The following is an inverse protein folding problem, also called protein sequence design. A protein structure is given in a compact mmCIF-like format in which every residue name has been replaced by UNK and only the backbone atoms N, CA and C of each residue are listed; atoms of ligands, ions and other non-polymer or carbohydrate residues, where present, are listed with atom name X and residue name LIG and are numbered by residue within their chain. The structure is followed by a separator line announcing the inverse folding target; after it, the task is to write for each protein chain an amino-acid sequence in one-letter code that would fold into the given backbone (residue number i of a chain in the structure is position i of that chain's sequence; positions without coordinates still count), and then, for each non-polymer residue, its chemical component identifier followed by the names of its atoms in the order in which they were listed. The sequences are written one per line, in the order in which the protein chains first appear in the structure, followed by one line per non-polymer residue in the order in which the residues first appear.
data_IF_202481105857
#
_entry.id   IF_202481105857
#
_cell.length_a   1.000
_cell.length_b   1.000
_cell.length_c   1.000
_cell.angle_alpha   90.00
_cell.angle_beta   90.00
_cell.angle_gamma   90.00
#
_symmetry.space_group_name_H-M   'P 1'
#
loop_
_entity.id
_entity.type
_entity.pdbx_description
1 polymer ?
#
# COMPACT_ATOMS: atom_id res chain seq x y z
N UNK A 1 -31.56 -10.52 -2.68
CA UNK A 1 -30.94 -10.20 -3.41
C UNK A 1 -29.81 -11.13 -3.33
N UNK A 2 -28.66 -11.63 -4.04
CA UNK A 2 -27.46 -12.21 -4.31
C UNK A 2 -25.99 -11.37 -4.56
N UNK A 3 -25.33 -11.16 -4.12
CA UNK A 3 -24.01 -11.03 -4.34
C UNK A 3 -22.57 -11.64 -4.86
N UNK A 4 -22.02 -11.61 -6.18
CA UNK A 4 -21.28 -12.58 -6.56
C UNK A 4 -19.94 -11.94 -6.93
N UNK A 5 -18.73 -12.01 -6.74
CA UNK A 5 -17.37 -11.43 -7.24
C UNK A 5 -17.75 -12.20 -8.94
N UNK A 6 -17.11 -11.24 -9.71
CA UNK A 6 -16.19 -11.48 -10.92
C UNK A 6 -15.08 -12.43 -10.89
N UNK A 7 -15.01 -13.27 -11.69
CA UNK A 7 -13.90 -14.06 -11.95
C UNK A 7 -12.59 -13.92 -11.66
N UNK A 8 -12.15 -12.35 -11.35
CA UNK A 8 -10.88 -11.90 -10.96
C UNK A 8 -11.09 -11.02 -9.42
N UNK A 9 -12.32 -11.27 -9.07
CA UNK A 9 -12.79 -10.35 -7.91
C UNK A 9 -12.64 -8.64 -7.85
N UNK A 10 -12.35 -8.61 -9.66
CA UNK A 10 -12.39 -6.92 -9.86
C UNK A 10 -13.49 -6.22 -9.32
N UNK A 11 -14.78 -7.32 -9.86
CA UNK A 11 -15.99 -6.59 -9.95
C UNK A 11 -17.00 -7.20 -9.18
N UNK A 12 -17.81 -6.57 -8.61
CA UNK A 12 -19.23 -7.48 -8.50
C UNK A 12 -20.63 -7.67 -8.98
N UNK A 13 -21.26 -8.56 -9.04
CA UNK A 13 -22.64 -8.63 -10.08
C UNK A 13 -23.25 -9.26 -8.66
N UNK A 14 -24.58 -7.82 -9.01
CA UNK A 14 -25.70 -7.99 -8.14
C UNK A 14 -26.90 -9.02 -8.69
N UNK A 15 -27.38 -9.91 -8.38
CA UNK A 15 -28.59 -10.96 -8.70
C UNK A 15 -29.97 -11.05 -7.85
N UNK A 16 -30.86 -10.48 -8.49
CA UNK A 16 -32.34 -10.74 -8.26
C UNK A 16 -33.01 -12.37 -8.23
N UNK A 17 -33.29 -12.27 -7.38
CA UNK A 17 -33.86 -14.39 -7.41
C UNK A 17 -35.06 -13.83 -7.67
N UNK A 18 -36.11 -14.56 -7.93
CA UNK A 18 -37.64 -15.13 -8.42
C UNK A 18 -37.78 -16.16 -8.14
N UNK A 19 -38.72 -16.79 -7.51
CA UNK A 19 -39.37 -18.02 -7.55
C UNK A 19 -40.59 -18.02 -8.36
N UNK A 20 -40.37 -18.59 -9.63
CA UNK A 20 -41.81 -18.83 -10.68
C UNK A 20 -42.11 -20.59 -10.83
N UNK A 21 -43.40 -20.26 -10.47
CA UNK A 21 -44.18 -21.53 -10.78
C UNK A 21 -44.29 -22.13 -12.17
N UNK A 22 -43.55 -23.33 -12.63
CA UNK A 22 -43.68 -23.95 -13.46
C UNK A 22 -44.79 -25.10 -13.88
N UNK A 23 -44.95 -26.40 -12.66
CA UNK A 23 -45.99 -27.12 -12.40
C UNK A 23 -46.56 -26.94 -11.43
N UNK A 24 -47.65 -28.42 -11.07
CA UNK A 24 -47.73 -28.67 -10.28
C UNK A 24 -47.79 -30.53 -10.33
N UNK A 25 -47.40 -30.90 -9.20
CA UNK A 25 -47.25 -32.44 -8.96
C UNK A 25 -48.31 -33.07 -7.98
N UNK A 26 -48.51 -33.97 -8.35
CA UNK A 26 -49.55 -35.07 -7.75
C UNK A 26 -49.13 -36.19 -7.37
N UNK A 27 -49.09 -35.88 -5.50
CA UNK A 27 -48.20 -37.05 -4.48
C UNK A 27 -49.26 -38.55 -5.01
N UNK A 28 -49.02 -39.56 -4.82
CA UNK A 28 -49.30 -41.03 -4.47
C UNK A 28 -50.25 -40.97 -3.39
N UNK A 29 -50.45 -39.79 -2.32
CA UNK A 29 -51.12 -39.85 -1.07
C UNK A 29 -52.60 -38.94 -1.74
N UNK A 30 -52.64 -38.25 -3.07
CA UNK A 30 -53.58 -37.80 -3.22
C UNK A 30 -53.51 -36.11 -3.13
N UNK A 31 -52.60 -36.03 -2.51
CA UNK A 31 -51.77 -34.39 -2.15
C UNK A 31 -51.34 -33.94 -3.45
N UNK A 32 -51.55 -32.78 -3.87
CA UNK A 32 -50.97 -31.44 -4.90
C UNK A 32 -49.50 -30.82 -4.10
N UNK A 33 -48.61 -30.39 -5.18
CA UNK A 33 -47.51 -29.53 -4.54
C UNK A 33 -47.04 -28.86 -5.87
N UNK A 34 -47.09 -27.50 -5.30
CA UNK A 34 -46.39 -26.51 -6.47
C UNK A 34 -45.28 -26.88 -6.47
N UNK A 35 -44.38 -26.37 -7.75
CA UNK A 35 -43.27 -27.00 -7.70
C UNK A 35 -42.80 -25.30 -8.33
N UNK A 36 -41.62 -24.96 -7.77
CA UNK A 36 -40.92 -23.21 -8.13
C UNK A 36 -40.02 -23.50 -8.62
N UNK A 37 -39.00 -22.93 -10.04
CA UNK A 37 -38.50 -23.02 -10.15
C UNK A 37 -37.64 -21.16 -9.59
N UNK A 38 -36.51 -21.45 -9.39
CA UNK A 38 -35.74 -20.07 -9.26
C UNK A 38 -34.88 -19.40 -10.02
N UNK A 39 -35.17 -18.65 -10.40
CA UNK A 39 -34.91 -17.74 -11.65
C UNK A 39 -33.75 -16.58 -11.02
N UNK A 40 -32.65 -16.46 -12.05
CA UNK A 40 -31.42 -15.72 -11.03
C UNK A 40 -31.46 -14.43 -12.24
N UNK A 41 -31.73 -13.12 -12.38
CA UNK A 41 -31.20 -12.32 -12.80
C UNK A 41 -30.40 -11.15 -12.98
N UNK A 42 -29.37 -11.46 -13.56
CA UNK A 42 -28.45 -10.21 -13.61
C UNK A 42 -29.01 -9.05 -13.29
N UNK A 43 -28.70 -7.94 -12.47
CA UNK A 43 -29.38 -6.26 -12.41
C UNK A 43 -28.15 -5.22 -12.29
N UNK A 44 -27.22 -5.68 -12.02
CA UNK A 44 -26.16 -4.68 -12.14
C UNK A 44 -24.75 -4.84 -11.96
N UNK A 45 -23.78 -4.86 -12.34
CA UNK A 45 -22.51 -5.23 -12.56
C UNK A 45 -21.70 -3.82 -12.50
N UNK A 46 -20.58 -3.71 -11.41
CA UNK A 46 -19.78 -2.13 -11.07
C UNK A 46 -18.17 -2.97 -10.50
N UNK A 47 -17.45 -2.21 -10.80
CA UNK A 47 -15.90 -2.14 -10.04
C UNK A 47 -16.04 -2.30 -8.25
N UNK A 48 -15.37 -3.42 -7.95
CA UNK A 48 -15.15 -3.60 -6.95
C UNK A 48 -15.27 -2.50 -5.50
N UNK A 49 -14.41 -1.74 -6.21
CA UNK A 49 -13.68 -0.30 -5.69
C UNK A 49 -14.80 0.77 -5.56
N UNK A 50 -15.76 0.75 -6.24
CA UNK A 50 -17.01 1.91 -6.52
C UNK A 50 -18.06 1.42 -5.42
N UNK A 51 -18.61 2.22 -4.84
CA UNK A 51 -19.97 2.39 -3.74
C UNK A 51 -20.73 1.75 -4.55
N UNK A 52 -21.19 0.68 -4.09
CA UNK A 52 -22.53 0.37 -4.44
C UNK A 52 -23.82 1.18 -4.35
N UNK A 53 -23.82 2.37 -3.68
CA UNK A 53 -25.07 3.01 -3.42
C UNK A 53 -25.41 3.85 -4.77
N UNK A 54 -24.24 4.27 -5.33
CA UNK A 54 -23.71 5.15 -6.49
C UNK A 54 -24.35 4.20 -7.70
N UNK A 55 -24.20 3.15 -7.40
CA UNK A 55 -24.72 2.01 -8.42
C UNK A 55 -26.50 0.86 -8.73
N UNK A 56 -26.88 1.90 -7.45
CA UNK A 56 -28.12 0.66 -7.04
C UNK A 56 -29.25 1.59 -6.24
N UNK A 57 -28.80 2.63 -5.92
CA UNK A 57 -29.67 3.88 -5.45
C UNK A 57 -30.83 4.00 -6.40
N UNK A 58 -30.14 4.25 -7.92
CA UNK A 58 -31.34 4.99 -8.61
C UNK A 58 -32.35 4.33 -9.93
N UNK A 59 -31.83 2.92 -9.20
CA UNK A 59 -32.46 1.37 -10.37
C UNK A 59 -33.90 1.12 -9.69
N UNK A 60 -35.16 1.72 -10.61
CA UNK A 60 -36.26 1.43 -10.31
C UNK A 60 -36.53 -0.15 -11.48
N UNK A 61 -37.82 -0.35 -10.83
CA UNK A 61 -38.62 -1.45 -11.16
C UNK A 61 -39.64 -0.89 -12.63
N UNK A 62 -40.18 -2.07 -13.23
CA UNK A 62 -41.85 -1.67 -14.40
C UNK A 62 -42.14 -0.32 -13.51
N UNK A 63 -42.69 -0.88 -11.80
CA UNK A 63 -43.80 -0.02 -11.38
C UNK A 63 -42.88 1.59 -10.93
N UNK A 64 -41.73 2.06 -11.26
CA UNK A 64 -41.00 3.07 -10.51
C UNK A 64 -40.88 3.13 -8.77
N UNK A 65 -41.06 1.96 -8.24
CA UNK A 65 -40.40 1.07 -7.33
C UNK A 65 -38.86 1.08 -6.91
N UNK A 66 -38.04 1.56 -6.23
CA UNK A 66 -36.52 1.54 -6.21
C UNK A 66 -36.36 -0.22 -6.20
N UNK A 67 -35.09 -1.30 -6.94
CA UNK A 67 -35.24 -2.53 -6.96
C UNK A 67 -34.48 -3.20 -5.64
N UNK A 68 -33.81 -1.93 -4.68
CA UNK A 68 -33.22 -2.57 -3.37
C UNK A 68 -33.67 -1.27 -2.33
N UNK A 69 -34.11 -2.39 -1.36
CA UNK A 69 -33.75 -0.77 -0.09
C UNK A 69 -32.30 -0.75 0.31
N UNK A 70 -32.76 0.51 1.15
CA UNK A 70 -31.56 0.86 1.83
C UNK A 70 -30.04 0.39 2.55
N UNK A 71 -31.04 -0.23 3.54
CA UNK A 71 -31.05 -1.51 4.01
C UNK A 71 -29.94 -2.72 3.16
N UNK A 72 -30.69 -3.01 1.91
CA UNK A 72 -30.20 -3.90 0.99
C UNK A 72 -28.64 -3.28 0.39
N UNK A 73 -28.58 -2.10 0.37
CA UNK A 73 -27.60 -1.51 -0.10
C UNK A 73 -26.32 -1.51 0.49
N UNK A 74 -26.39 -0.82 1.94
CA UNK A 74 -25.44 -0.83 3.11
C UNK A 74 -25.38 -2.14 3.60
N UNK A 75 -26.12 -3.46 3.14
CA UNK A 75 -25.81 -5.17 3.18
C UNK A 75 -24.57 -5.20 2.49
N UNK A 76 -25.25 -4.75 1.18
CA UNK A 76 -23.68 -5.28 0.08
C UNK A 76 -22.39 -3.75 0.10
N UNK A 77 -22.37 -2.69 0.42
CA UNK A 77 -21.17 -2.36 1.03
C UNK A 77 -20.25 -2.79 2.02
N UNK A 78 -21.25 -3.39 3.02
CA UNK A 78 -20.26 -4.23 4.00
C UNK A 78 -19.98 -5.68 3.67
N UNK A 79 -20.20 -6.36 3.13
CA UNK A 79 -20.03 -7.43 1.89
C UNK A 79 -18.95 -6.93 1.34
N UNK A 80 -19.24 -6.14 0.51
CA UNK A 80 -18.11 -5.64 -0.30
C UNK A 80 -16.45 -5.53 -0.22
N UNK A 81 -16.81 -4.98 1.70
CA UNK A 81 -15.54 -4.79 2.18
C UNK A 81 -15.19 -5.63 3.08
N UNK A 82 -15.79 -6.20 3.12
CA UNK A 82 -15.29 -7.49 3.50
C UNK A 82 -14.63 -8.31 2.94
N UNK A 83 -14.64 -8.73 1.38
CA UNK A 83 -14.23 -9.45 0.61
C UNK A 83 -13.09 -8.56 0.05
N UNK A 84 -13.17 -7.24 0.14
CA UNK A 84 -11.82 -6.56 -0.18
C UNK A 84 -10.72 -6.80 0.93
N UNK A 85 -11.10 -6.54 2.35
CA UNK A 85 -9.51 -6.72 3.32
C UNK A 85 -9.73 -8.55 3.39
N UNK A 86 -10.52 -9.27 2.64
CA UNK A 86 -10.29 -10.73 2.62
C UNK A 86 -9.14 -10.73 1.53
N UNK A 87 -9.22 -10.10 0.83
CA UNK A 87 -8.03 -10.49 -0.74
C UNK A 87 -6.89 -10.02 -0.18
N UNK A 88 -7.26 -8.39 0.40
CA UNK A 88 -5.39 -8.13 0.42
C UNK A 88 -4.76 -8.56 1.61
N UNK A 89 -6.01 -9.63 2.82
CA UNK A 89 -4.85 -10.07 3.71
C UNK A 89 -4.05 -11.33 3.19
N UNK A 90 -4.92 -12.20 2.39
CA UNK A 90 -4.65 -13.25 1.64
C UNK A 90 -3.36 -12.88 0.77
N UNK A 91 -3.10 -11.84 -0.17
CA UNK A 91 -2.10 -11.34 -0.80
C UNK A 91 -0.81 -10.87 0.04
N UNK A 92 -1.27 -10.03 1.01
CA UNK A 92 -0.05 -9.94 2.33
C UNK A 92 0.46 -11.23 2.91
N UNK A 93 -0.43 -11.93 3.34
CA UNK A 93 0.00 -13.43 3.97
C UNK A 93 1.30 -13.83 2.87
N UNK A 94 0.66 -14.31 1.10
CA UNK A 94 1.51 -14.75 0.77
C UNK A 94 2.55 -14.15 -0.22
N UNK A 95 2.83 -12.52 0.08
CA UNK A 95 3.64 -11.61 0.61
C UNK A 95 4.68 -12.63 1.72
N UNK A 96 4.33 -12.30 2.80
CA UNK A 96 5.44 -12.84 4.25
C UNK A 96 5.63 -14.15 3.80
N UNK A 97 5.46 -15.38 2.94
CA UNK A 97 5.73 -16.68 2.51
C UNK A 97 6.77 -16.23 1.39
N UNK A 98 6.86 -15.03 0.43
CA UNK A 98 8.28 -15.08 -0.54
C UNK A 98 7.21 -15.41 -1.80
N UNK A 99 5.97 -15.46 -1.57
CA UNK A 99 5.19 -15.56 -2.80
C UNK A 99 4.70 -14.41 -3.49
N UNK A 100 4.78 -14.14 -4.59
CA UNK A 100 4.58 -13.19 -5.62
C UNK A 100 3.52 -13.51 -6.86
N UNK A 101 2.46 -12.60 -7.08
CA UNK A 101 1.80 -12.16 -8.12
C UNK A 101 0.03 -13.62 -7.82
N UNK A 102 -0.26 -13.90 -9.05
CA UNK A 102 -1.51 -14.76 -8.99
C UNK A 102 -2.89 -13.84 -8.89
N UNK A 103 -4.11 -14.76 -9.05
CA UNK A 103 -5.33 -14.46 -8.67
C UNK A 103 -5.95 -14.85 -7.53
N UNK A 104 -6.97 -13.80 -7.27
CA UNK A 104 -7.89 -14.55 -6.15
C UNK A 104 -8.56 -15.34 -6.84
N UNK A 105 -8.91 -16.38 -5.85
CA UNK A 105 -9.54 -17.47 -6.39
C UNK A 105 -11.19 -17.11 -5.76
N UNK A 106 -12.21 -16.66 -6.88
CA UNK A 106 -13.12 -16.63 -6.24
C UNK A 106 -14.60 -18.25 -6.43
N UNK A 107 -15.21 -18.43 -5.46
CA UNK A 107 -15.93 -19.93 -5.45
C UNK A 107 -16.77 -19.84 -6.83
N UNK A 108 -16.66 -20.85 -7.20
CA UNK A 108 -17.93 -21.20 -8.76
C UNK A 108 -18.61 -22.39 -8.11
N UNK A 109 -18.38 -23.31 -7.76
CA UNK A 109 -19.00 -24.55 -6.81
C UNK A 109 -18.42 -25.04 -5.90
N UNK A 110 -18.46 -26.16 -5.22
CA UNK A 110 -18.41 -26.98 -3.96
C UNK A 110 -17.29 -27.86 -4.76
N UNK A 111 -16.84 -28.03 -5.91
CA UNK A 111 -15.65 -28.34 -6.59
C UNK A 111 -14.55 -27.64 -5.62
N UNK A 112 -14.57 -26.69 -5.98
CA UNK A 112 -13.45 -25.89 -5.48
C UNK A 112 -12.69 -25.94 -3.79
N UNK A 113 -13.45 -25.91 -3.25
CA UNK A 113 -13.43 -26.23 -1.97
C UNK A 113 -12.24 -27.35 -2.26
N UNK A 114 -12.56 -28.80 -2.63
CA UNK A 114 -11.87 -29.79 -2.80
C UNK A 114 -10.38 -29.14 -3.46
N UNK A 115 -10.63 -28.54 -4.79
CA UNK A 115 -9.41 -27.99 -5.35
C UNK A 115 -8.10 -27.23 -4.40
N UNK A 116 -9.15 -26.32 -3.41
CA UNK A 116 -7.41 -25.23 -3.31
C UNK A 116 -7.52 -25.81 -1.55
N UNK A 117 -8.21 -26.42 -1.07
CA UNK A 117 -8.48 -26.61 0.42
C UNK A 117 -7.18 -27.05 1.44
N UNK A 118 -5.89 -27.26 0.14
CA UNK A 118 -4.40 -27.38 0.67
C UNK A 118 -4.10 -25.96 0.91
N UNK A 119 -4.44 -25.16 -0.02
CA UNK A 119 -4.07 -23.52 0.10
C UNK A 119 -3.83 -22.30 0.97
N UNK A 120 -2.90 -21.76 1.50
CA UNK A 120 -2.41 -21.20 2.59
C UNK A 120 -3.63 -20.21 2.95
N UNK A 121 -4.42 -19.92 3.88
CA UNK A 121 -5.69 -19.18 3.79
C UNK A 121 -6.79 -19.47 3.64
N UNK A 122 -7.15 -20.75 3.21
CA UNK A 122 -8.31 -21.37 2.75
C UNK A 122 -9.48 -21.15 3.84
N UNK A 123 -10.54 -20.26 3.13
CA UNK A 123 -12.10 -20.50 3.81
C UNK A 123 -12.76 -21.30 3.61
N UNK A 124 -13.11 -22.62 4.30
CA UNK A 124 -13.95 -23.37 4.22
C UNK A 124 -15.48 -22.62 3.91
N UNK A 125 -15.98 -21.72 4.96
CA UNK A 125 -17.86 -21.55 4.62
C UNK A 125 -17.86 -19.77 3.59
N UNK A 126 -16.84 -20.38 2.67
CA UNK A 126 -17.00 -18.56 1.70
C UNK A 126 -18.45 -19.51 1.11
N UNK A 127 -19.14 -18.09 1.17
CA UNK A 127 -20.21 -18.88 -0.29
C UNK A 127 -20.12 -18.64 -2.04
N UNK A 128 -20.57 -19.65 -2.63
CA UNK A 128 -20.73 -19.79 -4.11
C UNK A 128 -20.79 -17.89 -4.51
N UNK A 129 -19.66 -17.14 -5.31
CA UNK A 129 -19.92 -15.65 -5.45
C UNK A 129 -18.86 -15.50 -4.51
N UNK A 130 -18.01 -15.72 -3.53
CA UNK A 130 -17.07 -15.27 -2.73
C UNK A 130 -16.06 -15.92 -2.61
N UNK A 131 -14.71 -14.71 -2.19
CA UNK A 131 -13.22 -15.09 -2.66
C UNK A 131 -13.39 -16.53 -1.34
N UNK A 132 -12.49 -17.33 -1.36
CA UNK A 132 -12.26 -18.39 -0.65
C UNK A 132 -11.15 -18.60 -0.01
N UNK A 133 -10.07 -17.17 0.38
CA UNK A 133 -8.97 -17.35 0.85
C UNK A 133 -7.46 -17.23 0.01
N UNK A 134 -8.07 -18.22 -1.07
CA UNK A 134 -6.77 -18.81 -2.05
C UNK A 134 -6.64 -17.85 -2.82
N UNK A 135 -5.23 -17.71 -3.22
CA UNK A 135 -4.45 -17.18 -4.37
C UNK A 135 -3.71 -18.06 -5.09
N UNK A 136 -4.24 -18.26 -6.08
CA UNK A 136 -3.75 -19.25 -7.63
C UNK A 136 -2.58 -18.76 -8.49
N UNK A 137 -1.66 -19.21 -8.99
CA UNK A 137 -0.48 -19.13 -9.65
C UNK A 137 0.52 -18.21 -8.93
N UNK A 138 0.11 -17.98 -7.59
CA UNK A 138 1.43 -17.37 -6.97
C UNK A 138 2.79 -18.09 -7.10
N UNK A 139 3.50 -17.68 -7.56
CA UNK A 139 4.91 -18.15 -7.47
C UNK A 139 6.16 -17.57 -6.55
N UNK A 140 6.77 -18.41 -6.08
CA UNK A 140 7.98 -17.62 -5.21
C UNK A 140 8.89 -16.44 -6.37
N UNK A 141 8.64 -15.86 -5.55
CA UNK A 141 10.58 -15.10 -6.10
C UNK A 141 11.62 -15.08 -6.13
N UNK A 142 11.50 -16.28 -7.19
CA UNK A 142 13.21 -16.30 -7.29
C UNK A 142 13.87 -15.04 -7.85
N UNK A 143 15.04 -14.18 -7.47
CA UNK A 143 15.15 -13.44 -8.06
C UNK A 143 16.60 -14.05 -9.15
N UNK A 144 15.76 -14.09 -10.38
CA UNK A 144 16.62 -14.60 -11.46
C UNK A 144 18.13 -13.91 -11.97
N UNK A 145 18.87 -12.95 -11.35
CA UNK A 145 19.54 -12.23 -11.69
C UNK A 145 20.04 -11.38 -10.14
N UNK A 146 21.09 -11.96 -9.75
CA UNK A 146 22.22 -11.15 -9.34
C UNK A 146 22.99 -10.51 -10.22
N UNK A 147 22.79 -9.32 -10.67
CA UNK A 147 23.36 -8.82 -11.56
C UNK A 147 23.23 -7.69 -9.91
N UNK A 148 24.84 -7.44 -9.84
CA UNK A 148 25.03 -6.54 -8.60
C UNK A 148 25.01 -5.20 -9.15
N UNK A 149 23.41 -5.11 -9.47
CA UNK A 149 23.17 -3.52 -9.63
C UNK A 149 23.67 -2.95 -8.09
N UNK A 150 23.96 -2.05 -8.30
CA UNK A 150 24.12 -1.16 -7.27
C UNK A 150 22.91 -0.50 -7.36
N UNK A 151 22.07 -0.92 -6.36
CA UNK A 151 20.65 -1.09 -6.62
C UNK A 151 20.73 0.60 -5.87
N UNK A 152 20.54 2.07 -6.24
CA UNK A 152 20.82 2.99 -5.68
C UNK A 152 19.50 2.78 -4.95
N UNK A 153 20.10 3.00 -3.18
CA UNK A 153 19.14 2.65 -2.02
C UNK A 153 17.53 3.81 -2.51
N UNK A 154 16.70 2.64 -3.04
CA UNK A 154 14.97 2.89 -2.68
C UNK A 154 14.64 2.93 -1.61
N UNK A 155 15.39 3.67 -0.50
CA UNK A 155 14.76 4.37 0.54
C UNK A 155 13.26 4.34 0.32
N UNK A 156 12.04 3.68 1.18
CA UNK A 156 11.55 3.73 1.09
C UNK A 156 10.62 4.68 1.45
N UNK A 157 9.87 5.07 1.22
CA UNK A 157 9.46 6.65 1.58
C UNK A 157 8.58 6.50 2.72
N UNK A 158 8.77 6.62 3.27
CA UNK A 158 8.15 6.45 4.35
C UNK A 158 7.56 7.88 4.58
N UNK A 159 6.62 8.35 4.86
CA UNK A 159 5.86 9.36 4.82
C UNK A 159 6.68 10.87 5.56
N UNK A 160 7.81 10.89 4.64
CA UNK A 160 8.74 11.71 5.57
C UNK A 160 7.60 13.46 5.74
N UNK A 161 6.71 13.26 5.91
CA UNK A 161 5.89 14.79 6.41
C UNK A 161 6.18 15.42 7.49
N UNK A 162 6.85 16.55 7.23
CA UNK A 162 7.52 17.28 8.48
C UNK A 162 6.48 16.79 9.83
N UNK A 163 5.37 17.03 9.51
CA UNK A 163 4.31 17.18 10.83
C UNK A 163 4.85 15.90 11.29
N UNK A 164 4.66 14.20 10.90
CA UNK A 164 5.47 13.41 11.16
C UNK A 164 6.40 13.67 12.30
N UNK A 165 7.45 13.76 11.17
CA UNK A 165 9.49 14.09 11.94
C UNK A 165 8.54 14.86 12.85
N UNK A 166 8.07 15.83 13.52
CA UNK A 166 7.68 16.96 14.03
C UNK A 166 7.06 15.93 15.17
N UNK A 167 6.10 15.49 15.26
CA UNK A 167 5.69 14.27 16.28
C UNK A 167 6.18 13.45 16.70
N UNK A 168 7.48 13.21 16.33
CA UNK A 168 8.11 12.31 16.46
C UNK A 168 9.64 12.64 17.26
N UNK A 169 9.53 13.66 17.62
CA UNK A 169 10.79 14.57 17.65
C UNK A 169 11.74 14.38 17.26
N UNK A 170 11.63 13.93 15.64
CA UNK A 170 12.83 13.66 14.73
C UNK A 170 13.13 14.99 13.58
N UNK A 171 13.06 15.76 14.06
CA UNK A 171 12.95 17.13 13.02
C UNK A 171 14.47 17.22 12.54
N UNK A 172 15.41 16.82 13.42
CA UNK A 172 16.22 16.98 13.44
C UNK A 172 17.28 16.49 12.32
N UNK A 173 16.24 15.11 12.25
CA UNK A 173 17.18 13.79 10.85
C UNK A 173 16.79 14.44 10.01
N UNK A 174 15.77 15.47 9.71
CA UNK A 174 15.79 15.99 8.25
C UNK A 174 16.63 16.69 7.93
N UNK A 175 17.72 17.54 8.53
CA UNK A 175 18.95 18.12 8.56
C UNK A 175 20.15 17.52 8.45
N UNK A 176 20.20 16.56 8.59
CA UNK A 176 20.98 15.10 8.10
C UNK A 176 21.23 14.65 6.99
N UNK A 177 19.93 14.61 6.66
CA UNK A 177 20.01 14.02 5.44
C UNK A 177 20.44 14.99 4.23
N UNK A 178 20.50 16.47 5.06
CA UNK A 178 20.85 17.33 3.87
C UNK A 178 22.35 17.38 4.13
N UNK A 179 22.77 17.28 5.13
CA UNK A 179 24.63 17.03 5.29
C UNK A 179 24.89 16.16 4.90
N UNK A 180 24.57 14.68 5.13
CA UNK A 180 24.73 13.60 4.11
C UNK A 180 24.57 13.54 2.55
N UNK A 181 23.96 13.98 2.26
CA UNK A 181 23.74 14.58 1.00
C UNK A 181 24.33 15.54 0.22
N UNK A 182 24.89 16.09 0.84
CA UNK A 182 26.31 17.23 0.70
C UNK A 182 27.91 16.58 0.66
N UNK A 183 27.60 15.73 2.06
CA UNK A 183 29.04 15.35 1.79
C UNK A 183 29.13 13.68 0.37
N UNK A 184 28.16 13.10 0.50
CA UNK A 184 27.85 12.67 -0.90
C UNK A 184 28.30 13.40 -2.16
N UNK A 185 27.02 14.44 -2.17
CA UNK A 185 27.86 14.94 -3.32
C UNK A 185 29.63 15.40 -3.85
N UNK A 186 30.01 15.59 -2.47
CA UNK A 186 31.42 16.20 -2.47
C UNK A 186 32.43 14.51 -2.87
N UNK A 187 31.73 13.06 -2.11
CA UNK A 187 32.62 12.07 -3.01
C UNK A 187 32.26 11.85 -4.13
N UNK A 188 31.33 12.14 -4.74
CA UNK A 188 30.48 11.81 -6.46
C UNK A 188 32.01 12.66 -7.48
N UNK A 189 31.84 13.88 -6.33
CA UNK A 189 33.04 15.06 -7.58
C UNK A 189 34.42 15.03 -7.08
N UNK A 190 34.81 13.95 -6.60
CA UNK A 190 35.80 13.31 -6.22
C UNK A 190 36.85 14.86 -5.35
N UNK A 191 36.29 15.78 -4.84
CA UNK A 191 36.76 16.47 -3.88
C UNK A 191 36.61 16.96 -2.69
N UNK A 192 37.17 17.31 -1.52
CA UNK A 192 37.29 17.43 -0.27
C UNK A 192 36.00 18.47 0.19
N UNK A 193 35.00 18.48 1.04
CA UNK A 193 33.96 19.01 1.11
C UNK A 193 34.32 20.65 0.87
N UNK A 194 35.01 21.06 1.27
CA UNK A 194 35.54 22.82 1.05
C UNK A 194 36.39 23.03 -0.24
N UNK A 195 36.21 22.07 -1.29
CA UNK A 195 36.43 23.08 -2.77
C UNK A 195 35.48 21.70 -3.24
N UNK A 196 34.11 21.49 -3.15
CA UNK A 196 34.00 20.52 -4.13
C UNK A 196 32.25 21.24 -4.44
N UNK A 197 31.76 22.27 -3.74
CA UNK A 197 31.23 23.24 -4.15
C UNK A 197 31.47 24.77 -4.55
N UNK A 198 30.83 25.42 -5.63
CA UNK A 198 31.36 26.60 -5.91
C UNK A 198 30.64 28.06 -5.00
N UNK A 199 31.34 29.15 -5.01
CA UNK A 199 30.61 29.95 -4.07
C UNK A 199 28.71 30.18 -4.35
N UNK A 200 28.71 29.95 -5.43
CA UNK A 200 26.92 30.36 -6.06
C UNK A 200 26.52 29.09 -5.01
N UNK A 201 27.13 28.11 -5.14
CA UNK A 201 26.12 26.64 -4.89
C UNK A 201 26.44 26.58 -3.21
N UNK A 202 27.36 27.28 -2.57
CA UNK A 202 27.25 27.66 -0.83
C UNK A 202 26.86 28.54 -0.51
N UNK A 203 26.58 29.89 -1.30
CA UNK A 203 25.47 30.77 -0.97
C UNK A 203 24.37 29.94 -0.77
N UNK A 204 23.45 28.82 -1.78
CA UNK A 204 22.49 28.42 -2.12
C UNK A 204 22.09 28.05 -0.76
N UNK A 205 22.93 27.09 -0.26
CA UNK A 205 23.15 26.47 1.12
C UNK A 205 22.82 27.25 2.24
N UNK A 206 23.69 28.33 2.05
CA UNK A 206 23.31 29.48 3.70
C UNK A 206 22.06 30.40 2.95
N UNK A 207 21.56 30.77 2.56
CA UNK A 207 20.76 31.10 1.89
C UNK A 207 19.08 30.32 2.85
N UNK A 208 19.43 28.77 2.44
CA UNK A 208 18.14 28.42 2.66
C UNK A 208 18.21 27.73 4.19
N UNK A 209 19.61 27.78 5.03
CA UNK A 209 20.00 27.92 6.37
C UNK A 209 19.19 29.46 7.38
N UNK A 210 19.18 30.41 6.61
CA UNK A 210 19.07 31.84 6.93
C UNK A 210 17.55 32.00 7.24
N UNK A 211 17.01 31.38 6.15
CA UNK A 211 15.37 31.12 6.02
C UNK A 211 15.07 30.76 7.39
N UNK A 212 15.50 29.48 7.43
CA UNK A 212 14.94 29.11 8.89
C UNK A 212 15.15 29.36 10.23
N UNK A 213 16.45 30.04 10.13
CA UNK A 213 16.67 31.05 10.88
C UNK A 213 16.02 32.21 11.44
N UNK A 214 15.71 33.23 10.41
CA UNK A 214 14.63 33.77 11.00
C UNK A 214 13.40 33.56 10.86
N UNK A 215 12.97 32.54 10.34
CA UNK A 215 11.82 31.81 10.86
C UNK A 215 11.60 32.17 12.32
N UNK A 216 12.81 30.99 13.27
CA UNK A 216 12.77 30.92 14.29
C UNK A 216 12.71 31.99 15.25
N UNK A 217 13.99 32.63 14.45
CA UNK A 217 14.14 34.11 15.52
C UNK A 217 13.08 35.19 15.60
N UNK A 218 13.16 35.88 14.23
CA UNK A 218 11.78 36.51 13.92
C UNK A 218 10.13 36.50 13.87
N UNK A 219 9.71 35.15 13.05
CA UNK A 219 8.50 34.75 13.12
C UNK A 219 7.84 34.01 15.07
N UNK A 220 8.68 33.15 15.12
CA UNK A 220 8.36 32.11 16.34
C UNK A 220 9.16 33.14 17.94
N UNK A 221 9.96 34.27 17.25
CA UNK A 221 9.72 34.77 18.66
C UNK A 221 11.37 34.56 19.43
N UNK A 222 11.96 33.33 19.23
CA UNK A 222 13.29 33.03 20.04
C UNK A 222 14.51 33.45 19.85
N UNK A 223 15.16 33.92 20.63
CA UNK A 223 16.54 34.23 20.34
C UNK A 223 17.56 33.41 20.53
N UNK A 224 18.65 33.54 19.47
CA UNK A 224 19.79 32.63 19.31
C UNK A 224 20.11 31.82 20.94
N UNK A 225 20.67 32.80 21.37
CA UNK A 225 21.15 32.77 23.31
C UNK A 225 20.64 31.76 23.79
N UNK A 226 19.21 31.98 23.87
CA UNK A 226 18.48 31.20 24.48
C UNK A 226 18.11 29.49 24.18
N UNK A 227 18.16 29.62 22.55
CA UNK A 227 17.90 28.47 21.96
C UNK A 227 19.77 27.88 22.22
N UNK A 228 20.53 28.19 21.95
CA UNK A 228 22.18 27.95 22.29
C UNK A 228 22.79 27.66 23.87
N UNK A 229 21.86 28.32 24.57
CA UNK A 229 22.38 27.80 26.38
C UNK A 229 21.99 27.08 26.87
N UNK A 230 21.01 25.77 26.53
CA UNK A 230 20.56 24.45 26.77
C UNK A 230 21.77 23.35 25.82
N UNK A 231 21.93 23.66 25.02
CA UNK A 231 22.62 22.92 24.07
C UNK A 231 24.12 23.11 23.41
N UNK A 232 24.74 23.98 24.33
CA UNK A 232 25.59 24.31 24.10
C UNK A 232 26.62 23.06 24.01
N UNK A 233 26.96 22.06 24.45
CA UNK A 233 27.84 20.89 24.96
C UNK A 233 27.20 19.78 23.32
N UNK A 234 26.29 20.16 23.24
CA UNK A 234 25.70 19.41 21.68
C UNK A 234 26.27 19.66 20.69
N UNK A 235 26.26 21.33 20.74
CA UNK A 235 26.46 21.86 19.13
C UNK A 235 28.34 21.80 19.32
N UNK A 236 29.06 21.44 20.30
CA UNK A 236 30.28 21.29 20.21
C UNK A 236 30.41 20.03 19.99
N UNK A 237 29.91 18.56 20.17
CA UNK A 237 30.09 17.48 19.45
C UNK A 237 29.98 17.35 18.28
N UNK A 238 28.56 18.05 17.40
CA UNK A 238 28.25 18.34 16.26
C UNK A 238 28.83 18.50 15.96
N UNK A 239 29.90 19.69 16.31
CA UNK A 239 30.61 20.93 15.35
C UNK A 239 32.35 19.28 15.18
N UNK A 240 32.48 19.02 16.35
CA UNK A 240 33.63 17.94 16.68
C UNK A 240 33.56 16.30 15.20
N UNK A 241 32.05 16.14 15.40
CA UNK A 241 31.74 15.04 14.39
C UNK A 241 31.78 15.60 13.01
N UNK A 242 30.72 17.00 12.48
CA UNK A 242 31.64 17.52 11.16
C UNK A 242 32.88 17.65 11.10
N UNK A 243 33.65 17.78 11.75
CA UNK A 243 35.30 17.84 12.14
C UNK A 243 36.04 17.16 11.06
N UNK A 244 35.05 15.75 11.17
CA UNK A 244 35.37 14.60 10.55
C UNK A 244 35.69 13.95 9.30
N UNK A 245 34.40 15.21 8.60
CA UNK A 245 34.47 15.05 7.25
C UNK A 245 35.34 15.82 6.80
N UNK A 246 36.12 16.90 6.77
CA UNK A 246 37.43 17.22 6.99
C UNK A 246 38.78 16.55 6.61
N UNK A 247 38.61 15.33 7.31
CA UNK A 247 39.67 14.47 7.94
C UNK A 247 39.92 13.59 6.77
N UNK A 248 38.63 12.75 6.14
CA UNK A 248 39.09 11.20 5.73
C UNK A 248 39.31 11.42 4.28
N UNK A 249 40.60 11.82 4.01
CA UNK A 249 41.39 11.34 2.94
C UNK A 249 41.74 9.69 2.91
N UNK A 250 41.43 9.05 1.83
CA UNK A 250 42.02 7.60 2.10
C UNK A 250 43.64 8.31 1.32
N UNK A 251 44.63 8.11 2.47
CA UNK A 251 46.29 7.67 2.27
C UNK A 251 46.41 6.98 0.71
N UNK A 252 46.99 7.83 -0.35
CA UNK A 252 47.42 7.14 -1.47
C UNK A 252 48.57 5.95 -1.32
N UNK A 253 48.04 4.72 -1.42
CA UNK A 253 48.92 3.61 -1.20
C UNK A 253 49.75 3.95 -2.86
N UNK A 254 51.39 4.41 -2.20
CA UNK A 254 52.09 4.38 -3.30
C UNK A 254 52.52 2.94 -3.91
N UNK A 255 51.87 2.57 -4.67
CA UNK A 255 52.21 1.41 -5.91
C UNK A 255 53.97 1.25 -5.72
N UNK A 256 53.87 0.57 -4.72
CA UNK A 256 56.35 0.48 -5.07
C UNK A 256 55.34 -0.59 -6.45
N UNK A 257 57.02 -0.49 -6.93
CA UNK A 257 57.03 -1.42 -8.00
C UNK A 257 57.64 -3.22 -7.98
N UNK A 258 56.82 -3.80 -8.55
CA UNK A 258 57.88 -4.85 -8.94
C UNK A 258 57.81 -5.63 -10.16
N UNK A 259 58.60 -4.94 -11.12
CA UNK A 259 59.22 -5.54 -12.63
C UNK A 259 60.17 -6.46 -11.38
N UNK A 260 60.77 -7.71 -11.80
CA UNK A 260 61.38 -7.90 -13.43
C UNK A 260 60.50 -8.72 -14.39
#
# INVERSE_FOLDING_TARGET
MLLRLGKEGTVVRVYKTRAIYFDTITMSNGRSRKLFQTEMRKVVEFPIYESADAHMSDLLNEDDEAIFSIHGIQNAEKWIERQMQAIDAAFRKNQAMGLMGGTAVIKRSRKDDETYRSYPGFMPDAKIGEFIGAIRGSHKYEPKMRIKVRLPKVEVVEDKSLAKAWREGRLEDLNDEVVELLVRTADERGKPLDQAFSDEEARAVYITERKLFYLITQQLGYSQSFLEQPIKDELSKIKEELGKYKKKQPRKRKGKELLP
#
